data_IF_489170606064
#
_entry.id   IF_489170606064
#
_cell.length_a   1.000
_cell.length_b   1.000
_cell.length_c   1.000
_cell.angle_alpha   90.00
_cell.angle_beta   90.00
_cell.angle_gamma   90.00
#
_symmetry.space_group_name_H-M   'P 1'
#
loop_
_entity.id
_entity.type
_entity.pdbx_description
1 polymer ?
#
# COMPACT_ATOMS: atom_id res chain seq x y z
N UNK A 1 -1.77 -8.52 4.64
CA UNK A 1 -2.03 -8.13 3.25
C UNK A 1 -1.47 -7.17 2.61
N UNK A 2 0.05 -6.98 2.70
CA UNK A 2 0.95 -6.61 1.97
C UNK A 2 2.24 -7.77 1.65
N UNK A 3 1.87 -8.90 1.52
CA UNK A 3 2.75 -10.12 2.20
C UNK A 3 3.12 -10.23 0.23
N UNK A 4 2.03 -10.17 -0.26
CA UNK A 4 2.52 -10.83 -1.71
C UNK A 4 3.10 -9.80 -2.85
N UNK A 5 2.83 -8.06 -2.46
CA UNK A 5 3.93 -7.10 -3.26
C UNK A 5 5.31 -6.86 -2.45
N UNK A 6 4.93 -7.10 -0.99
CA UNK A 6 6.51 -7.17 0.02
C UNK A 6 7.46 -8.51 -0.71
N UNK A 7 6.91 -9.99 -1.01
CA UNK A 7 7.33 -10.60 -1.37
C UNK A 7 8.02 -10.95 -3.18
N UNK A 8 7.17 -10.28 -3.56
CA UNK A 8 7.40 -10.18 -4.99
C UNK A 8 8.89 -9.15 -5.32
N UNK A 9 8.77 -7.81 -4.67
CA UNK A 9 9.64 -6.91 -4.74
C UNK A 9 11.10 -7.23 -4.60
N UNK A 10 10.99 -8.32 -3.25
CA UNK A 10 12.32 -8.82 -2.76
C UNK A 10 12.89 -9.85 -3.56
N UNK A 11 11.85 -10.63 -4.63
CA UNK A 11 12.60 -11.82 -5.30
C UNK A 11 12.79 -11.22 -6.72
N UNK A 12 12.44 -10.28 -7.18
CA UNK A 12 12.65 -9.88 -8.25
C UNK A 12 14.15 -8.79 -8.14
N UNK A 13 14.30 -8.07 -7.04
CA UNK A 13 15.42 -7.58 -6.56
C UNK A 13 16.12 -8.39 -6.71
N UNK A 14 16.22 -9.35 -6.12
CA UNK A 14 17.39 -10.63 -6.10
C UNK A 14 17.41 -11.04 -7.32
N UNK A 15 16.80 -11.36 -8.24
CA UNK A 15 16.97 -11.96 -10.09
C UNK A 15 17.16 -10.47 -10.73
N UNK A 16 17.07 -9.76 -9.71
CA UNK A 16 18.09 -8.38 -11.31
C UNK A 16 19.34 -8.08 -10.63
N UNK A 17 19.62 -9.09 -9.30
CA UNK A 17 20.77 -8.65 -8.51
C UNK A 17 21.07 -7.02 -7.79
N UNK A 18 19.62 -6.02 -7.74
CA UNK A 18 19.59 -5.01 -7.09
C UNK A 18 19.66 -5.56 -5.70
N UNK A 19 19.34 -6.81 -4.94
CA UNK A 19 19.53 -6.88 -3.93
C UNK A 19 19.89 -8.09 -3.72
N UNK A 20 21.27 -8.34 -2.86
CA UNK A 20 22.67 -9.23 -3.32
C UNK A 20 22.11 -9.73 -1.43
N UNK A 21 22.93 -11.32 -1.85
CA UNK A 21 22.57 -11.63 -0.42
C UNK A 21 23.29 -11.61 0.79
N UNK A 22 22.72 -11.31 2.05
CA UNK A 22 23.33 -10.32 3.00
C UNK A 22 22.76 -9.20 3.32
N UNK A 23 22.32 -8.35 1.62
CA UNK A 23 21.99 -7.29 1.76
C UNK A 23 21.36 -6.34 2.64
N UNK A 24 21.06 -5.16 2.71
CA UNK A 24 20.21 -5.01 3.54
C UNK A 24 19.09 -3.86 2.96
N UNK A 25 17.81 -4.22 3.15
CA UNK A 25 16.90 -3.26 2.65
C UNK A 25 16.69 -1.95 3.13
N UNK A 26 16.34 -1.21 2.45
CA UNK A 26 15.34 -0.13 3.20
C UNK A 26 14.14 -0.06 2.79
N UNK A 27 13.17 0.96 3.55
CA UNK A 27 12.24 1.09 2.60
C UNK A 27 11.35 2.29 4.27
N UNK A 28 10.54 3.23 3.49
CA UNK A 28 9.86 4.52 4.27
C UNK A 28 8.79 3.40 4.45
N UNK A 29 8.28 3.12 5.80
CA UNK A 29 7.03 2.94 6.21
C UNK A 29 6.61 2.69 7.56
N UNK A 30 5.23 2.48 7.70
CA UNK A 30 5.05 2.42 9.33
C UNK A 30 4.05 1.25 9.17
N UNK A 31 3.39 0.77 8.50
CA UNK A 31 2.20 -0.17 8.25
C UNK A 31 2.60 -1.63 8.01
N UNK A 32 1.53 -2.16 6.81
CA UNK A 32 1.86 -3.78 6.88
C UNK A 32 2.50 -4.01 6.08
N UNK A 33 3.41 -3.04 5.16
CA UNK A 33 4.18 -3.29 3.48
C UNK A 33 5.75 -3.71 4.64
N UNK A 34 5.89 -2.40 6.05
CA UNK A 34 7.26 -2.71 6.67
C UNK A 34 7.37 -4.27 6.75
N UNK A 35 6.16 -4.12 8.11
CA UNK A 35 5.54 -5.72 8.79
C UNK A 35 5.90 -7.11 7.50
N UNK A 36 5.35 -7.22 6.79
CA UNK A 36 5.61 -7.80 5.75
C UNK A 36 7.07 -8.39 5.26
N UNK A 37 7.69 -6.95 4.64
CA UNK A 37 8.67 -7.25 4.35
C UNK A 37 9.82 -7.43 5.28
N UNK A 38 10.04 -7.20 6.60
CA UNK A 38 10.66 -8.00 7.92
C UNK A 38 10.63 -9.31 7.98
N UNK A 39 9.53 -9.99 7.87
CA UNK A 39 9.52 -10.69 8.03
C UNK A 39 9.72 -11.94 6.77
N UNK A 40 9.58 -11.37 5.15
CA UNK A 40 10.67 -12.09 4.43
C UNK A 40 12.33 -11.61 4.47
N UNK A 41 12.23 -10.44 4.89
CA UNK A 41 13.91 -10.35 4.98
C UNK A 41 14.24 -11.18 6.02
N UNK A 42 13.87 -11.40 7.46
CA UNK A 42 14.45 -12.44 7.92
C UNK A 42 14.47 -13.91 7.59
N UNK A 43 13.22 -14.57 7.09
CA UNK A 43 13.13 -15.58 6.21
C UNK A 43 14.68 -15.86 5.33
N UNK A 44 14.98 -14.50 4.21
CA UNK A 44 15.76 -14.81 3.04
C UNK A 44 17.61 -14.64 4.05
N UNK A 45 17.39 -13.77 4.82
CA UNK A 45 19.07 -13.45 5.45
C UNK A 45 19.03 -11.92 5.35
N UNK A 46 18.57 -11.19 5.20
CA UNK A 46 18.44 -10.13 4.98
C UNK A 46 18.43 -9.15 6.00
N UNK A 47 19.31 -7.93 6.38
CA UNK A 47 19.08 -6.76 7.29
C UNK A 47 17.82 -5.88 6.63
N UNK A 48 17.09 -5.21 7.77
CA UNK A 48 15.87 -4.67 7.29
C UNK A 48 16.36 -3.10 8.17
N UNK A 49 16.15 -2.01 7.32
CA UNK A 49 16.06 -0.53 7.92
C UNK A 49 14.79 0.04 7.66
N UNK A 50 14.30 0.45 8.43
CA UNK A 50 12.83 0.99 7.98
C UNK A 50 12.66 2.64 9.07
N UNK A 51 12.46 3.55 7.98
CA UNK A 51 12.56 4.69 8.12
C UNK A 51 11.18 5.19 8.71
N UNK A 52 11.13 5.62 9.60
CA UNK A 52 9.25 6.28 10.41
C UNK A 52 9.43 7.78 10.74
N UNK A 53 8.35 7.55 10.29
CA UNK A 53 8.08 9.56 10.98
C UNK A 53 7.53 9.44 12.65
N UNK A 54 7.54 10.29 12.56
CA UNK A 54 6.91 10.65 14.59
C UNK A 54 5.65 10.44 13.85
N UNK A 55 4.69 9.69 15.33
CA UNK A 55 3.32 9.55 15.34
C UNK A 55 3.08 8.19 15.14
N UNK A 56 4.45 7.22 14.87
CA UNK A 56 3.83 5.92 14.29
C UNK A 56 3.22 5.27 15.82
N UNK A 57 2.11 4.69 15.62
CA UNK A 57 1.28 3.76 16.46
C UNK A 57 2.50 2.71 17.53
N UNK A 58 2.89 2.76 18.83
CA UNK A 58 3.89 2.07 19.64
C UNK A 58 3.74 0.46 18.90
N UNK A 59 2.43 0.34 19.09
CA UNK A 59 2.20 -1.44 18.64
C UNK A 59 3.16 -1.51 17.40
N UNK A 60 3.03 -0.61 16.08
CA UNK A 60 3.45 -1.32 15.20
C UNK A 60 5.06 -1.04 14.84
N UNK A 61 5.59 -0.15 16.13
CA UNK A 61 7.05 -0.26 16.62
C UNK A 61 7.25 -1.38 16.97
N UNK A 62 6.74 -2.12 18.21
CA UNK A 62 7.21 -2.83 18.67
C UNK A 62 7.42 -4.88 17.50
N UNK A 63 6.02 -4.35 17.03
CA UNK A 63 6.05 -5.22 15.51
C UNK A 63 7.50 -5.49 15.21
N UNK A 64 7.88 -4.03 14.72
CA UNK A 64 8.95 -4.40 13.68
C UNK A 64 10.63 -4.99 14.42
N UNK A 65 10.62 -3.97 15.88
CA UNK A 65 11.61 -4.21 16.84
C UNK A 65 11.44 -6.18 16.92
N UNK A 66 10.48 -6.40 16.97
CA UNK A 66 9.75 -7.85 17.34
C UNK A 66 10.65 -8.76 16.38
N UNK A 67 10.94 -8.24 15.01
CA UNK A 67 11.34 -8.71 14.13
C UNK A 67 12.98 -8.13 13.57
N UNK A 68 13.51 -7.71 14.80
CA UNK A 68 14.94 -6.77 14.34
C UNK A 68 15.00 -6.37 13.56
N UNK A 69 14.22 -5.64 13.48
CA UNK A 69 14.08 -4.12 12.24
C UNK A 69 15.11 -3.20 13.02
N UNK A 70 16.19 -2.52 12.30
CA UNK A 70 16.75 -1.31 12.77
C UNK A 70 15.92 -0.36 12.01
N UNK A 71 15.60 0.82 13.27
CA UNK A 71 14.21 1.93 13.12
C UNK A 71 14.98 3.15 13.15
N UNK A 72 14.95 4.05 11.94
CA UNK A 72 16.25 5.21 11.61
C UNK A 72 14.54 6.46 11.57
N UNK A 73 14.96 7.18 12.55
CA UNK A 73 14.05 8.19 12.26
C UNK A 73 14.08 9.39 11.12
N UNK A 74 13.11 9.65 10.84
CA UNK A 74 13.07 10.41 8.71
C UNK A 74 13.81 11.67 9.13
N UNK A 75 13.17 12.10 10.26
CA UNK A 75 14.49 13.81 10.96
C UNK A 75 16.30 13.03 10.58
N UNK A 76 16.63 11.94 10.97
CA UNK A 76 18.03 11.81 10.55
C UNK A 76 18.09 11.31 9.42
N UNK A 77 17.79 11.26 8.22
CA UNK A 77 17.84 10.98 7.11
C UNK A 77 17.66 12.48 6.27
N UNK A 78 18.74 13.21 5.90
CA UNK A 78 19.22 14.15 4.90
C UNK A 78 18.55 14.31 3.99
N UNK A 79 17.90 15.44 4.13
CA UNK A 79 17.31 16.54 3.35
C UNK A 79 15.51 16.23 3.83
N UNK A 80 15.22 15.02 4.28
CA UNK A 80 13.74 15.03 4.91
C UNK A 80 13.28 16.50 5.63
N UNK A 81 13.67 16.80 6.56
CA UNK A 81 13.26 18.00 7.03
C UNK A 81 13.21 19.22 6.58
N UNK A 82 14.47 19.32 5.52
CA UNK A 82 14.54 20.46 4.13
C UNK A 82 12.63 20.23 3.51
N UNK A 83 12.82 19.03 3.15
CA UNK A 83 11.24 19.01 2.45
C UNK A 83 10.13 19.31 3.28
N UNK A 84 9.96 18.84 4.47
CA UNK A 84 9.17 19.40 4.90
C UNK A 84 8.96 20.75 5.47
N UNK A 85 9.91 21.38 5.49
CA UNK A 85 9.74 23.10 5.73
C UNK A 85 9.52 23.90 4.31
N UNK A 86 10.12 22.98 3.12
CA UNK A 86 9.75 23.44 1.53
C UNK A 86 8.22 22.68 1.22
N UNK A 87 7.56 22.74 1.40
CA UNK A 87 6.35 22.23 1.22
C UNK A 87 5.29 21.32 1.76
N UNK A 88 5.84 20.70 2.85
CA UNK A 88 5.52 19.50 3.26
C UNK A 88 5.62 17.88 2.56
N UNK A 89 5.44 16.90 2.97
CA UNK A 89 5.77 15.61 2.17
C UNK A 89 5.43 15.49 0.88
N UNK A 90 6.15 15.01 0.24
CA UNK A 90 5.89 15.24 -1.40
C UNK A 90 6.82 13.19 -1.57
N UNK A 91 6.23 12.82 -2.12
CA UNK A 91 6.08 11.28 -2.18
C UNK A 91 7.39 11.41 -3.14
N UNK A 92 7.28 11.64 -4.35
CA UNK A 92 8.55 12.57 -5.77
C UNK A 92 9.69 12.84 -5.19
N UNK A 93 9.67 13.77 -4.17
CA UNK A 93 10.80 14.21 -3.63
C UNK A 93 11.41 13.00 -2.29
N UNK A 94 10.64 12.32 -1.53
CA UNK A 94 11.12 11.55 -0.62
C UNK A 94 11.69 9.94 -1.35
N UNK A 95 11.00 9.97 -2.40
CA UNK A 95 11.91 8.85 -3.61
C UNK A 95 13.20 9.14 -4.10
N UNK A 96 13.22 10.53 -4.03
CA UNK A 96 14.87 11.13 -4.41
C UNK A 96 15.75 10.84 -3.37
N UNK A 97 15.11 11.52 -1.97
CA UNK A 97 15.86 11.07 -0.79
C UNK A 97 15.91 10.19 -0.27
N UNK A 98 15.52 9.12 -0.64
CA UNK A 98 15.53 7.62 0.34
C UNK A 98 16.84 6.79 -0.84
N UNK A 99 16.54 7.46 -2.17
CA UNK A 99 17.34 6.42 -3.23
C UNK A 99 18.70 7.60 -2.97
N UNK A 100 18.91 8.20 -2.80
CA UNK A 100 20.30 9.00 -2.40
C UNK A 100 20.73 7.88 -1.55
N UNK A 101 19.79 8.04 0.21
CA UNK A 101 20.40 7.51 1.05
C UNK A 101 20.73 5.95 1.01
N UNK A 102 20.08 5.73 -0.28
CA UNK A 102 20.20 3.79 -0.27
C UNK A 102 21.70 3.74 -0.99
N UNK A 103 21.83 4.51 -1.91
CA UNK A 103 23.06 5.05 -2.59
C UNK A 103 24.30 4.72 -1.50
N UNK A 104 24.13 5.92 -1.02
CA UNK A 104 25.34 6.11 0.39
C UNK A 104 25.67 5.04 1.13
N UNK A 105 24.35 4.59 1.20
CA UNK A 105 24.93 3.01 2.12
C UNK A 105 24.87 1.86 1.65
N UNK A 106 24.86 1.71 0.22
CA UNK A 106 24.79 0.15 -0.76
C UNK A 106 23.58 -0.63 0.10
N UNK A 107 22.18 0.20 0.04
CA UNK A 107 21.03 -0.23 0.50
C UNK A 107 20.51 -0.77 -0.50
N UNK A 108 19.20 -1.61 -0.58
CA UNK A 108 17.89 -1.77 -1.41
C UNK A 108 16.99 -0.88 -1.26
N UNK A 109 16.34 0.10 -1.95
CA UNK A 109 15.01 0.89 -1.46
C UNK A 109 14.21 0.02 -1.99
N UNK A 110 13.34 -0.47 -1.21
CA UNK A 110 12.03 -1.43 -1.94
C UNK A 110 10.93 -0.71 -2.67
N UNK A 111 10.91 0.72 -2.26
CA UNK A 111 10.10 1.79 -2.78
C UNK A 111 8.35 1.20 -2.94
N UNK A 112 7.80 1.15 -1.88
CA UNK A 112 6.47 0.23 -2.61
C UNK A 112 5.29 1.00 -3.09
N UNK A 113 5.83 2.46 -3.68
CA UNK A 113 4.77 3.64 -4.24
C UNK A 113 5.16 3.54 -5.71
N UNK A 114 6.38 3.39 -6.10
CA UNK A 114 7.29 3.37 -7.67
C UNK A 114 7.38 2.09 -8.04
N UNK A 115 7.90 1.08 -7.11
CA UNK A 115 8.42 -0.09 -7.64
C UNK A 115 7.55 -1.09 -8.61
N UNK A 116 7.92 -1.37 -9.98
CA UNK A 116 6.80 -1.95 -11.05
C UNK A 116 6.00 -3.26 -10.20
N UNK A 117 6.96 -3.75 -9.21
CA UNK A 117 7.19 -5.08 -9.17
C UNK A 117 5.81 -5.07 -7.85
N UNK A 118 5.29 -4.28 -7.28
CA UNK A 118 4.34 -4.31 -6.58
C UNK A 118 2.74 -4.52 -7.42
N UNK A 119 2.57 -3.51 -8.10
CA UNK A 119 1.44 -4.16 -8.52
C UNK A 119 1.61 -5.81 -9.69
N UNK A 120 2.76 -5.72 -10.49
CA UNK A 120 3.15 -7.45 -10.60
C UNK A 120 2.53 -7.83 -10.12
N UNK A 121 2.83 -8.35 -8.37
CA UNK A 121 2.76 -9.38 -7.52
C UNK A 121 1.00 -9.43 -7.99
N UNK A 122 0.19 -8.47 -7.67
CA UNK A 122 -1.22 -8.91 -8.04
C UNK A 122 -1.26 -9.26 -9.15
N UNK A 123 -0.66 -8.72 -10.46
CA UNK A 123 -1.40 -9.56 -11.66
C UNK A 123 -0.79 -10.65 -12.06
N UNK A 124 0.41 -11.50 -11.28
CA UNK A 124 0.82 -12.39 -11.29
C UNK A 124 0.19 -13.61 -10.15
N UNK A 125 -0.16 -13.33 -9.40
CA UNK A 125 -1.22 -13.94 -8.06
C UNK A 125 -2.70 -13.87 -8.03
N UNK A 126 -2.60 -12.51 -7.36
CA UNK A 126 -4.40 -12.48 -6.22
C UNK A 126 -5.25 -12.40 -7.55
N UNK A 127 -4.84 -11.83 -9.20
CA UNK A 127 -6.12 -12.16 -10.38
C UNK A 127 -5.74 -13.18 -10.58
N UNK A 128 -5.18 -13.84 -11.13
CA UNK A 128 -5.06 -15.45 -11.27
C UNK A 128 -5.66 -16.01 -10.40
N UNK A 129 -5.24 -16.70 -8.69
CA UNK A 129 -6.22 -17.17 -7.52
C UNK A 129 -7.95 -16.91 -7.99
N UNK A 130 -7.93 -15.32 -7.89
CA UNK A 130 -9.45 -14.83 -7.95
C UNK A 130 -10.04 -15.83 -9.24
N UNK A 131 -9.27 -15.42 -10.19
CA UNK A 131 -10.25 -16.32 -11.75
C UNK A 131 -10.41 -17.69 -11.32
N UNK A 132 -9.47 -18.59 -10.74
CA UNK A 132 -9.38 -19.87 -10.60
C UNK A 132 -10.59 -19.90 -9.31
N UNK A 133 -10.45 -19.74 -8.42
CA UNK A 133 -11.50 -19.63 -7.22
C UNK A 133 -12.70 -19.49 -7.71
N UNK A 134 -13.06 -18.56 -8.40
CA UNK A 134 -14.11 -18.43 -8.90
C UNK A 134 -14.68 -18.60 -10.16
N UNK A 135 -14.22 -19.83 -10.53
CA UNK A 135 -14.14 -20.66 -12.04
C UNK A 135 -14.70 -19.37 -13.45
N UNK A 136 -13.48 -18.34 -13.45
CA UNK A 136 -14.02 -17.14 -14.07
C UNK A 136 -15.42 -16.45 -14.07
N UNK A 137 -16.00 -16.89 -13.35
CA UNK A 137 -17.50 -15.56 -12.92
C UNK A 137 -17.07 -14.99 -12.24
N UNK A 138 -16.43 -13.93 -12.67
CA UNK A 138 -16.36 -12.51 -11.77
C UNK A 138 -16.54 -11.67 -13.03
N UNK A 139 -17.86 -10.79 -12.00
CA UNK A 139 -18.77 -9.65 -12.53
C UNK A 139 -17.79 -8.16 -12.50
N UNK A 140 -17.20 -8.18 -10.87
CA UNK A 140 -17.25 -6.87 -10.89
C UNK A 140 -15.89 -7.25 -9.77
N UNK A 141 -14.50 -6.28 -9.59
CA UNK A 141 -13.72 -6.71 -8.98
C UNK A 141 -13.62 -5.52 -8.18
N UNK A 142 -13.87 -4.89 -6.73
CA UNK A 142 -13.69 -3.76 -5.75
C UNK A 142 -12.52 -3.79 -5.27
N UNK A 143 -11.76 -2.75 -5.17
CA UNK A 143 -10.49 -2.61 -4.37
C UNK A 143 -10.60 -1.20 -3.87
N UNK A 144 -9.62 -0.94 -2.71
CA UNK A 144 -9.30 0.62 -2.04
C UNK A 144 -7.50 0.52 -2.43
N UNK A 145 -8.23 1.66 -3.01
CA UNK A 145 -6.42 2.35 -3.20
C UNK A 145 -5.91 2.95 -2.37
N UNK A 146 -4.32 2.33 -1.73
CA UNK A 146 -3.63 3.32 -1.02
C UNK A 146 -2.53 3.49 -1.68
N UNK A 147 -1.17 2.71 -2.24
CA UNK A 147 0.21 2.73 -3.41
C UNK A 147 -0.82 2.70 -4.81
N UNK A 148 -1.68 2.28 -5.02
CA UNK A 148 -2.77 1.28 -6.28
C UNK A 148 -2.12 0.32 -6.98
N UNK A 149 -1.21 -0.28 -6.06
CA UNK A 149 -0.51 -1.54 -6.70
C UNK A 149 -1.63 -2.67 -6.99
N UNK A 150 -2.18 -2.94 -5.79
CA UNK A 150 -3.63 -4.10 -6.11
C UNK A 150 -4.81 -3.88 -6.91
N UNK A 151 -4.92 -2.71 -7.18
CA UNK A 151 -6.17 -1.97 -8.32
C UNK A 151 -5.36 -2.51 -9.75
N UNK A 152 -3.99 -1.79 -9.89
CA UNK A 152 -3.47 -1.71 -10.85
C UNK A 152 -2.88 -3.54 -11.68
N UNK A 153 -2.73 -3.66 -10.68
CA UNK A 153 -2.40 -5.39 -11.17
C UNK A 153 -3.87 -6.32 -11.40
N UNK A 154 -4.40 -5.86 -10.52
CA UNK A 154 -6.22 -6.30 -11.07
C UNK A 154 -6.44 -6.24 -11.74
N UNK A 155 -6.99 -4.72 -12.40
CA UNK A 155 -6.97 -3.94 -13.70
C UNK A 155 -6.57 -5.03 -14.87
N UNK A 156 -5.43 -4.71 -14.66
CA UNK A 156 -4.54 -5.33 -16.09
C UNK A 156 -5.03 -6.91 -16.17
N UNK A 157 -4.72 -7.40 -15.38
CA UNK A 157 -5.24 -9.04 -14.99
C UNK A 157 -7.03 -9.17 -15.63
N UNK A 158 -7.33 -8.74 -14.98
CA UNK A 158 -8.99 -8.95 -15.38
C UNK A 158 -9.55 -8.71 -16.60
N UNK A 159 -9.25 -7.39 -17.14
CA UNK A 159 -9.18 -6.61 -18.70
C UNK A 159 -8.70 -7.32 -19.54
N UNK A 160 -7.67 -8.19 -19.21
CA UNK A 160 -6.54 -9.14 -20.54
C UNK A 160 -7.89 -10.54 -20.36
N UNK A 161 -8.44 -11.06 -19.07
CA UNK A 161 -9.61 -11.82 -19.29
C UNK A 161 -10.68 -11.80 -19.72
N UNK A 162 -11.53 -10.18 -19.27
CA UNK A 162 -12.68 -10.19 -20.04
C UNK A 162 -13.14 -9.02 -19.56
N UNK A 163 -13.13 -7.94 -21.00
CA UNK A 163 -13.54 -6.49 -21.04
C UNK A 163 -14.14 -5.69 -20.17
N UNK A 164 -15.61 -6.82 -20.03
CA UNK A 164 -16.80 -6.82 -19.34
C UNK A 164 -16.51 -6.39 -17.91
N UNK A 165 -15.72 -7.06 -17.38
CA UNK A 165 -15.69 -7.09 -16.10
C UNK A 165 -15.38 -5.81 -15.29
N UNK A 166 -16.27 -5.12 -14.09
CA UNK A 166 -16.19 -4.13 -14.17
C UNK A 166 -15.29 -3.73 -13.02
N UNK A 167 -14.31 -2.55 -13.23
CA UNK A 167 -13.54 -2.48 -12.13
C UNK A 167 -13.35 -1.41 -10.97
N UNK A 168 -13.45 -1.51 -9.71
CA UNK A 168 -14.49 -0.48 -8.77
C UNK A 168 -13.50 0.18 -8.36
N UNK A 169 -12.82 1.03 -7.96
CA UNK A 169 -11.46 1.72 -7.37
C UNK A 169 -12.87 2.73 -5.68
N UNK A 170 -12.03 2.18 -4.52
CA UNK A 170 -12.78 2.58 -3.52
C UNK A 170 -11.95 4.09 -2.88
N UNK A 171 -12.18 4.94 -2.54
CA UNK A 171 -11.79 5.79 -1.56
C UNK A 171 -12.36 6.18 -0.37
N UNK A 172 -11.34 7.06 0.42
CA UNK A 172 -12.39 7.48 1.58
C UNK A 172 -13.33 9.04 1.25
N UNK A 173 -14.27 9.01 1.82
CA UNK A 173 -15.06 10.21 1.08
C UNK A 173 -14.45 11.27 2.06
N UNK A 174 -15.06 12.43 1.74
CA UNK A 174 -14.27 13.70 2.01
C UNK A 174 -14.00 13.98 3.78
N UNK A 175 -15.14 13.55 4.15
CA UNK A 175 -15.67 13.85 5.40
C UNK A 175 -14.55 12.49 6.35
N UNK A 176 -14.35 11.70 5.84
CA UNK A 176 -13.20 10.86 6.06
C UNK A 176 -11.67 10.98 6.09
N UNK A 177 -11.24 11.80 6.01
CA UNK A 177 -9.88 12.52 5.30
C UNK A 177 -9.78 13.77 6.32
N UNK A 178 -8.63 13.30 7.23
CA UNK A 178 -7.83 14.12 8.11
C UNK A 178 -7.03 15.32 7.18
N UNK A 179 -7.78 16.60 7.49
CA UNK A 179 -7.18 18.07 6.91
C UNK A 179 -7.60 18.94 8.03
N UNK A 180 -7.38 20.39 7.54
CA UNK A 180 -7.72 21.69 8.94
C UNK A 180 -9.07 22.08 8.74
N UNK A 181 -10.20 21.42 8.04
CA UNK A 181 -11.33 20.94 7.81
C UNK A 181 -12.18 20.61 8.68
N UNK A 182 -11.23 19.15 8.90
CA UNK A 182 -11.86 18.14 9.40
C UNK A 182 -10.43 17.44 10.36
N UNK A 183 -9.99 17.90 11.49
CA UNK A 183 -8.38 17.18 12.31
C UNK A 183 -9.51 16.61 12.83
N UNK A 184 -10.07 15.84 13.42
CA UNK A 184 -11.13 15.07 14.06
C UNK A 184 -11.57 13.94 13.45
N UNK A 185 -11.34 13.82 12.20
CA UNK A 185 -12.51 12.55 11.01
C UNK A 185 -11.61 11.34 11.28
N UNK A 186 -12.37 10.28 11.18
CA UNK A 186 -12.37 9.22 11.43
C UNK A 186 -11.47 8.80 9.94
N UNK A 187 -10.69 7.88 10.10
CA UNK A 187 -9.89 7.67 9.13
C UNK A 187 -9.82 6.66 8.63
N UNK A 188 -9.51 5.59 7.22
CA UNK A 188 -9.11 4.29 6.76
C UNK A 188 -7.93 4.34 6.98
N UNK A 189 -7.01 3.27 7.73
CA UNK A 189 -5.97 3.46 7.36
C UNK A 189 -5.55 3.09 6.24
N UNK A 190 -4.29 3.23 5.85
CA UNK A 190 -3.65 2.84 4.51
C UNK A 190 -4.26 2.94 2.99
N UNK A 191 -5.54 3.53 2.93
CA UNK A 191 -6.59 3.85 1.92
C UNK A 191 -6.05 5.76 1.97
N UNK A 192 -6.09 5.87 0.50
CA UNK A 192 -5.74 7.53 -0.04
C UNK A 192 -6.74 7.91 -1.16
N UNK A 193 -7.06 8.83 -1.50
CA UNK A 193 -8.07 9.74 -2.07
C UNK A 193 -7.30 9.16 -3.45
N UNK A 194 -8.00 9.51 -4.77
CA UNK A 194 -7.05 9.26 -5.95
C UNK A 194 -8.06 10.15 -7.17
N UNK A 195 -9.40 9.97 -6.97
CA UNK A 195 -10.34 10.90 -7.37
C UNK A 195 -10.36 12.15 -7.85
N UNK A 196 -10.53 12.86 -6.56
CA UNK A 196 -10.88 13.98 -6.53
C UNK A 196 -9.69 15.18 -5.42
N UNK A 197 -8.39 14.70 -5.88
CA UNK A 197 -7.13 15.05 -5.30
C UNK A 197 -6.42 15.98 -6.56
N UNK A 198 -5.62 16.88 -5.87
CA UNK A 198 -4.61 17.42 -7.29
C UNK A 198 -3.68 16.06 -7.43
N UNK A 199 -3.52 16.57 -9.55
CA UNK A 199 -2.58 15.24 -9.93
C UNK A 199 -1.06 14.37 -8.88
N UNK A 200 -0.69 15.75 -8.74
CA UNK A 200 0.48 15.36 -7.45
C UNK A 200 0.33 14.15 -6.18
N UNK A 201 -0.98 14.06 -5.58
CA UNK A 201 -1.22 13.79 -5.01
C UNK A 201 -2.34 12.59 -4.92
N UNK A 202 -2.22 12.06 -6.61
CA UNK A 202 -2.56 10.62 -7.05
C UNK A 202 -1.31 9.47 -7.00
N UNK A 203 -1.51 8.45 -6.07
CA UNK A 203 -0.34 7.21 -6.20
C UNK A 203 -0.17 6.80 -7.76
N UNK A 204 1.29 7.38 -7.54
CA UNK A 204 1.69 6.63 -9.09
C UNK A 204 0.79 5.41 -10.25
N UNK A 205 0.78 4.77 -9.19
CA UNK A 205 0.32 3.11 -10.03
C UNK A 205 -0.67 3.26 -10.64
N UNK A 206 -1.90 4.67 -9.68
CA UNK A 206 -3.33 4.93 -10.16
C UNK A 206 -3.07 5.83 -10.77
N UNK A 207 -2.88 5.53 -11.99
CA UNK A 207 -2.73 6.61 -13.40
C UNK A 207 -4.21 5.93 -14.12
N UNK A 208 -5.47 6.98 -14.14
CA UNK A 208 -6.24 6.66 -14.97
C UNK A 208 -6.32 6.50 -16.85
N UNK A 209 -5.52 6.65 -17.08
CA UNK A 209 -5.15 5.92 -18.49
C UNK A 209 -4.96 4.63 -18.14
N UNK A 210 -3.37 4.56 -17.58
CA UNK A 210 -2.65 3.06 -17.28
C UNK A 210 -3.74 2.17 -16.57
N UNK A 211 -4.23 2.82 -15.55
CA UNK A 211 -5.37 1.83 -14.92
C UNK A 211 -6.69 2.01 -15.01
N UNK A 212 -7.41 1.74 -16.18
CA UNK A 212 -8.69 2.00 -16.49
C UNK A 212 -9.58 1.15 -15.46
N UNK A 213 -10.34 2.35 -14.46
CA UNK A 213 -11.67 1.74 -14.11
C UNK A 213 -12.72 2.55 -14.28
N UNK A 214 -14.04 1.74 -13.72
CA UNK A 214 -15.27 2.07 -14.76
C UNK A 214 -15.92 2.75 -13.17
N UNK A 215 -15.90 2.90 -11.96
CA UNK A 215 -16.22 4.08 -10.99
C UNK A 215 -15.22 4.22 -9.89
N UNK A 216 -15.34 5.17 -9.51
CA UNK A 216 -14.70 5.62 -7.95
C UNK A 216 -15.89 5.60 -6.78
N UNK A 217 -15.75 5.00 -5.91
CA UNK A 217 -16.91 4.80 -4.59
C UNK A 217 -16.07 5.57 -3.66
N UNK A 218 -16.84 6.46 -2.85
CA UNK A 218 -16.53 7.06 -1.37
C UNK A 218 -17.03 6.96 -0.74
N UNK A 219 -16.29 5.99 0.06
CA UNK A 219 -16.80 5.15 1.48
C UNK A 219 -16.26 6.34 2.40
N UNK A 220 -17.71 6.28 3.17
CA UNK A 220 -17.17 6.80 4.96
C UNK A 220 -16.62 5.84 6.11
N UNK A 221 -15.71 6.56 6.77
CA UNK A 221 -14.96 5.10 7.74
C UNK A 221 -16.46 4.94 8.51
N UNK A 222 -17.15 5.50 9.02
CA UNK A 222 -18.32 5.25 9.93
C UNK A 222 -18.87 3.91 9.91
N UNK A 223 -19.11 4.07 8.43
CA UNK A 223 -20.09 2.82 7.46
C UNK A 223 -19.29 1.79 7.68
N UNK A 224 -17.74 2.03 7.18
CA UNK A 224 -16.91 0.56 6.98
C UNK A 224 -16.93 0.02 8.09
N UNK A 225 -16.90 1.07 9.29
CA UNK A 225 -16.29 0.18 10.92
C UNK A 225 -18.04 -0.63 10.85
N UNK A 226 -18.79 0.27 10.94
CA UNK A 226 -19.95 -0.53 11.16
C UNK A 226 -20.20 -1.94 10.40
N UNK A 227 -19.78 -1.65 9.03
CA UNK A 227 -20.09 -3.00 8.31
C UNK A 227 -19.05 -3.82 8.69
N UNK A 228 -18.02 -3.94 9.41
CA UNK A 228 -16.92 -4.49 10.09
C UNK A 228 -17.88 -5.32 10.88
N UNK A 229 -18.35 -4.69 12.38
CA UNK A 229 -19.07 -4.72 13.13
C UNK A 229 -20.18 -5.57 13.18
N UNK A 230 -20.85 -5.46 12.04
CA UNK A 230 -21.76 -6.63 11.60
C UNK A 230 -21.43 -7.37 11.26
N UNK A 231 -20.46 -7.62 10.63
CA UNK A 231 -20.05 -8.79 9.79
C UNK A 231 -19.43 -9.73 10.93
N UNK A 232 -18.83 -9.10 12.13
CA UNK A 232 -18.09 -10.22 13.23
C UNK A 232 -19.57 -11.06 13.80
N UNK A 233 -20.53 -9.98 13.88
CA UNK A 233 -21.58 -10.88 14.87
C UNK A 233 -22.66 -11.61 13.92
N UNK A 234 -22.69 -11.35 12.29
CA UNK A 234 -23.29 -12.10 12.00
C UNK A 234 -22.74 -13.63 11.51
N UNK A 235 -21.46 -13.37 10.92
CA UNK A 235 -20.54 -14.42 10.22
C UNK A 235 -19.33 -14.80 10.69
N UNK A 236 -18.77 -13.70 12.08
CA UNK A 236 -17.61 -14.61 12.98
C UNK A 236 -16.41 -14.02 12.34
N UNK A 237 -16.32 -13.37 10.99
CA UNK A 237 -15.47 -13.03 10.26
C UNK A 237 -14.80 -11.34 10.84
N UNK A 238 -13.85 -11.24 11.24
CA UNK A 238 -13.32 -10.32 11.77
C UNK A 238 -12.23 -9.14 10.65
N UNK A 239 -12.50 -8.47 10.34
CA UNK A 239 -12.21 -8.02 9.50
C UNK A 239 -11.21 -6.72 9.87
N UNK A 240 -10.05 -6.14 9.57
CA UNK A 240 -9.19 -4.84 9.90
C UNK A 240 -10.04 -3.43 8.90
N UNK A 241 -9.94 -2.30 9.41
CA UNK A 241 -10.80 -1.15 8.80
C UNK A 241 -10.64 -1.12 7.29
N UNK A 242 -9.53 -1.53 6.81
CA UNK A 242 -9.75 -1.14 4.96
C UNK A 242 -9.89 -2.29 4.29
N UNK A 243 -9.90 -3.81 5.05
CA UNK A 243 -11.06 -4.83 4.59
C UNK A 243 -12.41 -4.77 4.24
N UNK A 244 -13.22 -3.98 5.82
CA UNK A 244 -14.74 -3.75 5.84
C UNK A 244 -14.77 -2.63 4.79
N UNK A 245 -13.91 -1.63 4.91
CA UNK A 245 -13.87 -0.72 3.75
C UNK A 245 -14.58 -1.35 2.60
N UNK A 246 -13.38 -1.96 1.57
CA UNK A 246 -13.40 -2.98 0.96
C UNK A 246 -15.14 -3.34 0.80
N UNK A 247 -14.88 -4.00 1.84
CA UNK A 247 -16.69 -4.85 2.01
C UNK A 247 -17.71 -3.94 1.92
N UNK A 248 -17.88 -2.76 2.22
CA UNK A 248 -19.16 -1.67 2.15
C UNK A 248 -19.10 -1.45 0.61
N UNK A 249 -17.86 -0.88 0.40
CA UNK A 249 -18.09 -0.59 -1.19
C UNK A 249 -18.36 -1.78 -2.34
N UNK A 250 -18.13 -2.94 -2.02
CA UNK A 250 -19.14 -4.08 -2.60
C UNK A 250 -20.51 -4.05 -2.17
N UNK A 251 -21.17 -3.65 -1.13
CA UNK A 251 -22.49 -3.74 -1.15
C UNK A 251 -23.24 -2.33 -1.31
N UNK A 252 -22.62 -1.71 -2.16
CA UNK A 252 -23.27 -0.35 -2.74
C UNK A 252 -23.60 -0.70 -4.42
#
# INVERSE_FOLDING_TARGET
VKDRAALNMILEAEKSGKLKPGGTILDFTSGNTGIATAAFANARGYKYVVVIQPGVSVERTLILKAYGVELLQAADVPGFLEMLQNGGLSMAKLTVIMNKYADEHGYFYIDQGTNPDNPEAHYRTTGPEIWEDTDGKVDYVVALVGTGGTLAGLSRYFREKNSDIKIIGAQPAVQSRKNVNHPEANTIDGVLAFNDVPAQSVPVFFDPEQVPYDECLDIVAEDAYETGRRLVKSDGVFLGQSAAAALKAATI
#
